data_IF_266245174654
#
_entry.id   IF_266245174654
#
_cell.length_a   1.000
_cell.length_b   1.000
_cell.length_c   1.000
_cell.angle_alpha   90.00
_cell.angle_beta   90.00
_cell.angle_gamma   90.00
#
_symmetry.space_group_name_H-M   'P 1'
#
loop_
_entity.id
_entity.type
_entity.pdbx_description
1 polymer ?
#
# COMPACT_ATOMS: atom_id res chain seq x y z
N UNK A 1 -47.08 11.40 -0.60
CA UNK A 1 -46.03 10.82 0.49
C UNK A 1 -44.79 10.60 -0.85
N UNK A 2 -43.69 11.34 -0.83
CA UNK A 2 -42.37 10.95 -1.62
C UNK A 2 -41.79 9.95 -0.58
N UNK A 3 -42.08 8.14 -1.16
CA UNK A 3 -41.31 7.18 -1.09
C UNK A 3 -39.97 7.71 -1.18
N UNK A 4 -39.08 7.82 0.19
CA UNK A 4 -37.56 8.65 -0.25
C UNK A 4 -36.90 7.45 -0.56
N UNK A 5 -36.17 7.45 -1.80
CA UNK A 5 -34.90 6.33 -1.86
C UNK A 5 -34.30 6.35 -1.19
N UNK A 6 -34.10 5.40 -0.49
CA UNK A 6 -32.91 5.00 0.49
C UNK A 6 -31.77 4.59 0.08
N UNK A 7 -30.88 5.27 -0.56
CA UNK A 7 -29.68 5.24 -1.60
C UNK A 7 -28.51 4.38 -0.45
N UNK A 8 -28.46 3.41 -0.91
CA UNK A 8 -27.63 2.48 -0.42
C UNK A 8 -26.03 3.14 -0.24
N UNK A 9 -25.44 3.33 0.97
CA UNK A 9 -24.18 4.01 1.65
C UNK A 9 -22.98 3.30 0.55
N UNK A 10 -22.10 3.86 0.22
CA UNK A 10 -20.94 3.25 -0.62
C UNK A 10 -20.25 2.54 0.43
N UNK A 11 -19.61 1.32 0.35
CA UNK A 11 -18.63 0.86 1.36
C UNK A 11 -17.78 0.65 0.99
N UNK A 12 -16.75 1.70 1.59
CA UNK A 12 -15.23 2.02 1.44
C UNK A 12 -14.81 0.68 2.49
N UNK A 13 -13.64 0.66 1.98
CA UNK A 13 -12.56 -0.42 2.89
C UNK A 13 -11.42 0.03 2.75
N UNK A 14 -11.10 0.84 3.88
CA UNK A 14 -9.31 0.93 3.68
C UNK A 14 -8.44 -0.13 4.72
N UNK A 15 -7.18 -0.13 3.89
CA UNK A 15 -6.11 -0.67 4.39
C UNK A 15 -5.03 0.23 4.82
N UNK A 16 -4.35 0.38 6.34
CA UNK A 16 -3.41 1.06 6.51
C UNK A 16 -2.19 0.24 6.97
N UNK A 17 -1.45 -0.02 6.13
CA UNK A 17 -0.22 -0.52 6.48
C UNK A 17 0.61 -0.51 7.45
N UNK A 18 1.27 -1.72 8.67
CA UNK A 18 1.96 -0.91 9.49
C UNK A 18 3.58 -0.21 9.50
N UNK A 19 4.15 -0.23 8.32
CA UNK A 19 5.28 -0.10 8.09
C UNK A 19 5.58 1.29 9.05
N UNK A 20 4.74 2.21 9.29
CA UNK A 20 5.13 3.43 9.46
C UNK A 20 3.17 4.01 10.47
N UNK A 21 4.01 5.38 11.03
CA UNK A 21 2.57 5.81 11.49
C UNK A 21 1.64 6.70 10.48
N UNK A 22 2.87 7.52 10.05
CA UNK A 22 2.38 7.76 8.17
C UNK A 22 1.17 7.01 7.78
N UNK A 23 2.00 5.61 7.24
CA UNK A 23 0.63 4.56 6.56
C UNK A 23 -0.69 4.64 7.57
N UNK A 24 -0.83 4.90 8.77
CA UNK A 24 -2.21 4.83 9.30
C UNK A 24 -2.60 5.67 9.50
N UNK A 25 -1.99 6.79 9.64
CA UNK A 25 -2.61 7.89 9.99
C UNK A 25 -3.02 8.55 9.02
N UNK A 26 -2.71 8.55 7.45
CA UNK A 26 -3.36 9.01 6.33
C UNK A 26 -4.74 8.10 5.91
N UNK A 27 -4.96 7.10 6.01
CA UNK A 27 -5.74 6.08 5.69
C UNK A 27 -7.19 6.92 6.73
N UNK A 28 -6.75 6.91 8.41
CA UNK A 28 -7.62 6.64 9.44
C UNK A 28 -7.78 8.70 9.50
N UNK A 29 -7.25 9.08 8.81
CA UNK A 29 -7.76 10.71 8.55
C UNK A 29 -8.72 10.68 7.59
N UNK A 30 -8.55 10.28 6.67
CA UNK A 30 -9.53 10.27 5.46
C UNK A 30 -10.74 9.69 5.68
N UNK A 31 -10.69 8.47 6.42
CA UNK A 31 -12.21 7.67 7.01
C UNK A 31 -12.48 8.77 7.73
N UNK A 32 -12.33 9.15 8.56
CA UNK A 32 -13.00 10.15 9.39
C UNK A 32 -13.94 11.33 9.05
N UNK A 33 -12.85 11.94 7.86
CA UNK A 33 -13.82 12.59 7.04
C UNK A 33 -14.72 12.16 6.03
N UNK A 34 -15.00 10.51 5.68
CA UNK A 34 -16.41 10.58 5.32
C UNK A 34 -17.24 10.96 5.53
N UNK A 35 -18.54 11.17 5.10
CA UNK A 35 -19.94 11.11 5.54
C UNK A 35 -20.17 10.24 5.67
N UNK A 36 -21.09 9.58 7.20
CA UNK A 36 -21.71 8.15 7.67
C UNK A 36 -22.90 8.73 6.75
N UNK A 37 -23.68 9.53 6.40
CA UNK A 37 -25.11 9.32 5.54
C UNK A 37 -24.44 8.47 3.89
N UNK A 38 -23.30 8.90 3.73
CA UNK A 38 -23.45 8.65 2.65
C UNK A 38 -22.34 6.67 2.07
N UNK A 39 -21.58 7.45 3.18
CA UNK A 39 -20.57 5.96 3.09
C UNK A 39 -20.62 5.52 4.47
N UNK A 40 -20.57 3.49 3.97
CA UNK A 40 -20.33 2.42 5.32
C UNK A 40 -19.12 2.44 5.23
N UNK A 41 -17.74 2.60 6.13
CA UNK A 41 -16.46 2.94 6.43
C UNK A 41 -16.05 1.34 7.42
N UNK A 42 -15.33 0.95 6.53
CA UNK A 42 -14.21 0.56 6.94
C UNK A 42 -13.13 -0.06 7.27
N UNK A 43 -12.06 0.15 8.56
CA UNK A 43 -10.59 0.41 8.39
C UNK A 43 -10.03 -1.24 9.07
N UNK A 44 -9.20 -1.37 7.94
CA UNK A 44 -8.18 -2.70 8.72
C UNK A 44 -6.92 -1.64 9.06
N UNK A 45 -6.58 -1.94 10.26
CA UNK A 45 -5.43 -1.71 10.51
C UNK A 45 -4.17 -2.64 11.55
N UNK A 46 -3.24 -2.61 11.92
CA UNK A 46 -2.07 -3.50 13.06
C UNK A 46 -2.58 -3.47 13.86
N UNK A 47 -2.65 -4.38 15.01
CA UNK A 47 -3.48 -4.45 16.42
C UNK A 47 -2.53 -3.67 17.32
N UNK A 48 -1.50 -3.55 16.71
CA UNK A 48 -0.13 -2.22 17.47
C UNK A 48 -0.23 -0.76 17.26
N UNK A 49 -1.45 -0.32 16.70
CA UNK A 49 -1.94 1.03 16.34
C UNK A 49 -3.58 1.26 16.88
N UNK A 50 -3.87 -0.04 18.16
CA UNK A 50 -5.38 -0.34 18.26
C UNK A 50 -5.57 1.45 19.16
N UNK A 51 -4.86 1.52 19.89
CA UNK A 51 -5.22 2.91 20.92
C UNK A 51 -5.27 4.38 19.87
N UNK A 52 -4.96 4.64 18.51
CA UNK A 52 -5.56 5.46 17.79
C UNK A 52 -6.78 5.33 16.94
N UNK A 53 -7.63 4.15 17.09
CA UNK A 53 -8.81 3.57 16.73
C UNK A 53 -9.78 3.66 17.66
N UNK A 54 -9.72 3.77 19.05
CA UNK A 54 -10.54 4.12 19.96
C UNK A 54 -11.61 5.21 19.99
N UNK A 55 -12.70 4.55 20.03
CA UNK A 55 -14.36 5.13 19.76
C UNK A 55 -14.31 5.69 18.83
N UNK A 56 -13.61 5.32 17.64
CA UNK A 56 -14.52 5.53 16.42
C UNK A 56 -15.74 4.98 15.69
N UNK A 57 -16.44 6.24 15.11
CA UNK A 57 -17.99 5.71 14.69
C UNK A 57 -18.17 4.74 13.61
N UNK A 58 -17.22 3.75 13.16
CA UNK A 58 -17.07 2.91 11.51
C UNK A 58 -16.22 1.86 12.05
N UNK A 59 -16.37 0.82 11.65
CA UNK A 59 -15.95 -0.78 11.71
C UNK A 59 -14.26 -0.55 11.52
N UNK A 60 -13.51 -1.35 12.76
CA UNK A 60 -12.30 -1.57 12.63
C UNK A 60 -11.86 -3.26 12.57
N UNK A 61 -11.10 -3.41 11.90
CA UNK A 61 -10.51 -5.03 11.62
C UNK A 61 -9.34 -5.20 11.95
N UNK A 62 -8.71 -6.10 12.01
CA UNK A 62 -7.13 -6.27 12.43
C UNK A 62 -6.87 -6.24 11.27
N UNK A 63 -5.62 -6.03 10.84
CA UNK A 63 -4.91 -6.15 9.33
C UNK A 63 -3.27 -6.93 9.95
N UNK A 64 -2.76 -8.37 9.39
CA UNK A 64 -1.70 -8.42 9.22
C UNK A 64 -0.77 -7.77 8.83
N UNK A 65 0.24 -7.23 9.59
CA UNK A 65 1.21 -6.12 9.16
C UNK A 65 2.76 -6.99 9.52
N UNK A 66 3.77 -7.06 8.66
CA UNK A 66 5.32 -7.10 8.66
C UNK A 66 5.41 -5.94 10.21
N UNK A 67 6.48 -6.31 11.07
CA UNK A 67 7.04 -5.31 12.30
C UNK A 67 7.32 -4.47 11.77
N UNK A 68 7.21 -3.32 12.11
CA UNK A 68 7.73 -2.05 11.71
C UNK A 68 9.38 -2.01 12.03
N UNK A 69 10.11 -2.85 12.95
CA UNK A 69 11.33 -2.74 13.06
C UNK A 69 12.09 -3.53 12.19
N UNK A 70 11.48 -4.85 11.33
CA UNK A 70 11.23 -5.85 10.58
C UNK A 70 12.07 -4.86 9.23
N UNK A 71 10.63 -3.71 8.82
CA UNK A 71 10.78 -3.06 7.91
C UNK A 71 11.76 -2.07 7.89
N UNK A 72 11.88 -1.23 8.83
CA UNK A 72 13.46 -0.20 9.52
C UNK A 72 14.55 -1.03 9.22
N UNK A 73 14.90 -2.32 9.53
CA UNK A 73 15.92 -3.07 9.18
C UNK A 73 15.98 -3.07 7.38
N UNK A 74 15.32 -4.00 6.50
CA UNK A 74 14.93 -3.93 5.62
C UNK A 74 15.34 -2.78 4.76
N UNK A 75 14.88 -1.20 4.83
CA UNK A 75 15.34 -0.12 4.48
C UNK A 75 16.27 0.26 4.81
N UNK A 76 16.86 0.32 6.09
CA UNK A 76 18.28 0.42 6.18
C UNK A 76 19.58 -0.51 5.68
N UNK A 77 19.37 -1.45 5.32
CA UNK A 77 20.09 -2.57 4.38
C UNK A 77 19.82 -1.96 2.70
N UNK A 78 18.87 -1.63 2.65
CA UNK A 78 18.62 -1.52 1.06
C UNK A 78 18.37 -2.63 0.31
N UNK A 79 17.40 -3.27 1.33
CA UNK A 79 16.91 -4.79 0.95
C UNK A 79 15.64 -4.57 0.58
N UNK A 80 14.74 -5.46 -0.66
CA UNK A 80 13.86 -5.74 -0.51
C UNK A 80 12.73 -5.61 0.97
N UNK A 81 11.95 -4.90 0.84
CA UNK A 81 10.52 -4.51 1.92
C UNK A 81 10.14 -5.86 2.38
N UNK A 82 9.70 -6.22 1.25
CA UNK A 82 8.94 -7.57 1.23
C UNK A 82 9.16 -8.89 0.36
N UNK A 83 9.17 -10.11 1.00
CA UNK A 83 9.88 -10.72 0.05
C UNK A 83 8.23 -11.47 -0.45
N UNK A 84 8.91 -12.93 -1.32
CA UNK A 84 7.41 -13.36 -1.88
C UNK A 84 6.48 -13.79 -0.88
N UNK A 85 6.92 -14.43 0.27
CA UNK A 85 5.79 -15.42 0.69
C UNK A 85 5.32 -13.87 1.93
N UNK A 86 5.80 -13.15 2.60
CA UNK A 86 5.14 -12.19 3.13
C UNK A 86 3.80 -11.57 2.17
N UNK A 87 4.11 -11.54 1.00
CA UNK A 87 3.26 -10.79 0.32
C UNK A 87 2.31 -11.87 0.08
N UNK A 88 2.76 -12.97 -0.06
CA UNK A 88 1.21 -13.99 -0.68
C UNK A 88 0.95 -14.27 0.18
N UNK A 89 1.38 -13.71 1.79
CA UNK A 89 0.34 -14.34 2.48
C UNK A 89 -0.48 -12.80 3.21
N UNK A 90 0.17 -11.75 2.48
CA UNK A 90 -1.29 -11.09 2.55
C UNK A 90 -1.87 -10.81 1.46
N UNK A 91 -1.64 -11.22 0.53
CA UNK A 91 -2.69 -11.32 -0.64
C UNK A 91 -4.20 -12.42 0.12
N UNK A 92 -3.70 -13.18 0.59
CA UNK A 92 -4.50 -14.30 1.60
C UNK A 92 -5.40 -13.22 2.33
N UNK A 93 -4.84 -12.80 3.61
CA UNK A 93 -5.49 -11.77 4.23
C UNK A 93 -6.05 -10.66 4.07
N UNK A 94 -5.55 -9.88 2.86
CA UNK A 94 -6.48 -9.39 2.47
C UNK A 94 -7.96 -9.28 1.56
N UNK A 95 -7.65 -11.04 0.74
CA UNK A 95 -8.71 -11.62 0.37
C UNK A 95 -9.94 -12.05 1.47
N UNK A 96 -9.34 -12.49 2.31
CA UNK A 96 -10.68 -12.89 2.95
C UNK A 96 -11.13 -11.65 3.83
N UNK A 97 -10.76 -10.31 4.10
CA UNK A 97 -11.23 -8.72 4.71
C UNK A 97 -11.86 -8.33 3.36
N UNK A 98 -11.46 -8.61 1.92
CA UNK A 98 -12.53 -8.36 1.37
C UNK A 98 -13.70 -8.79 0.97
N UNK A 99 -13.53 -10.22 1.39
CA UNK A 99 -14.52 -10.86 1.26
C UNK A 99 -15.48 -11.08 2.23
N UNK A 100 -15.46 -10.73 3.10
CA UNK A 100 -16.35 -10.32 4.72
C UNK A 100 -16.61 -9.03 4.17
N UNK A 101 -16.16 -8.25 3.94
CA UNK A 101 -16.76 -7.10 3.86
C UNK A 101 -17.42 -6.88 3.08
N UNK A 102 -17.32 -7.06 1.57
CA UNK A 102 -17.40 -7.67 -0.04
C UNK A 102 -17.97 -5.20 0.05
N UNK A 103 -16.95 -5.00 -0.48
CA UNK A 103 -16.78 -3.36 -0.47
C UNK A 103 -17.26 -3.05 -1.85
N UNK A 104 -17.26 -1.78 -1.99
CA UNK A 104 -17.22 -1.12 -3.19
C UNK A 104 -16.33 -0.24 -3.65
N UNK A 105 -15.62 0.00 -2.94
CA UNK A 105 -14.24 0.39 -3.30
C UNK A 105 -13.25 0.70 -2.25
N UNK A 106 -11.88 0.38 -2.44
CA UNK A 106 -10.69 -0.30 -1.71
C UNK A 106 -9.50 0.97 -1.69
N UNK A 107 -9.31 1.81 -0.23
CA UNK A 107 -8.48 2.38 -0.41
C UNK A 107 -7.17 2.04 0.44
N UNK A 108 -5.96 1.85 0.04
CA UNK A 108 -4.76 1.66 0.54
C UNK A 108 -3.89 2.41 0.71
N UNK A 109 -2.83 2.33 2.00
CA UNK A 109 -1.87 2.70 1.85
C UNK A 109 -0.73 1.97 2.26
N UNK A 110 0.20 1.79 0.94
CA UNK A 110 1.63 1.26 1.19
C UNK A 110 1.21 -0.14 0.96
N UNK A 111 0.11 -1.09 1.08
CA UNK A 111 -0.16 -2.44 1.25
C UNK A 111 -0.23 -2.67 -0.18
N UNK A 112 1.20 -3.02 -0.91
CA UNK A 112 1.22 -3.53 -2.51
C UNK A 112 0.78 -4.48 -2.65
N UNK A 113 0.22 -5.68 -1.85
CA UNK A 113 -0.33 -6.38 -2.26
C UNK A 113 -2.06 -6.79 -2.41
N UNK A 114 -2.40 -5.44 -2.46
CA UNK A 114 -3.95 -4.76 -2.90
C UNK A 114 -3.53 -4.89 -4.57
N UNK A 115 -2.54 -4.76 -5.40
CA UNK A 115 -2.46 -4.66 -6.37
C UNK A 115 -2.65 -6.11 -7.43
N UNK A 116 -2.87 -7.23 -6.32
CA UNK A 116 -3.12 -8.37 -6.55
C UNK A 116 -4.38 -8.76 -6.11
N UNK A 117 -4.87 -8.37 -4.51
CA UNK A 117 -6.15 -8.70 -4.14
C UNK A 117 -6.83 -7.95 -4.60
N UNK A 118 -7.21 -6.74 -5.40
CA UNK A 118 -8.36 -6.07 -5.33
C UNK A 118 -8.61 -6.40 -6.62
N UNK A 119 -7.81 -6.70 -7.62
CA UNK A 119 -7.90 -7.41 -9.11
C UNK A 119 -8.53 -9.01 -9.30
N UNK A 120 -8.24 -9.63 -7.89
CA UNK A 120 -8.66 -10.74 -7.99
C UNK A 120 -10.13 -11.20 -7.62
N UNK A 121 -10.77 -9.64 -6.72
CA UNK A 121 -12.17 -9.77 -6.64
C UNK A 121 -12.68 -8.53 -7.78
N UNK A 122 -12.24 -7.77 -8.92
CA UNK A 122 -12.59 -7.08 -9.29
C UNK A 122 -12.96 -5.82 -8.61
N UNK A 123 -12.18 -5.02 -7.71
CA UNK A 123 -13.01 -4.46 -7.11
C UNK A 123 -12.05 -2.90 -7.15
N UNK A 124 -12.64 -1.89 -7.68
CA UNK A 124 -11.91 -0.28 -7.86
C UNK A 124 -11.15 -0.52 -6.51
N UNK A 125 -10.03 0.39 -6.73
CA UNK A 125 -9.01 0.35 -5.55
C UNK A 125 -8.03 1.58 -6.15
N UNK A 126 -8.38 2.50 -4.66
CA UNK A 126 -7.15 3.86 -4.78
C UNK A 126 -6.25 3.45 -4.38
N UNK A 127 -4.92 3.92 -4.25
CA UNK A 127 -4.02 4.43 -3.47
C UNK A 127 -3.47 5.32 -2.67
N UNK A 128 -3.29 5.16 -1.50
CA UNK A 128 -2.60 6.87 -1.24
C UNK A 128 -0.95 6.65 -1.55
N UNK A 129 0.07 7.63 -1.46
CA UNK A 129 1.00 7.57 -1.54
C UNK A 129 1.42 8.85 -1.82
N UNK A 130 2.92 9.05 -1.87
CA UNK A 130 3.57 10.01 -1.65
C UNK A 130 3.79 10.75 -3.07
N UNK A 131 3.91 11.69 -3.56
CA UNK A 131 3.86 12.49 -5.06
C UNK A 131 5.36 11.98 -5.92
N UNK A 132 6.47 11.67 -5.20
CA UNK A 132 7.64 11.11 -5.22
C UNK A 132 7.35 9.53 -5.48
N UNK A 133 6.44 8.81 -5.34
CA UNK A 133 6.09 7.37 -5.93
C UNK A 133 4.96 7.33 -7.32
N UNK A 134 5.08 8.00 -7.43
CA UNK A 134 3.75 8.82 -8.76
C UNK A 134 4.71 8.02 -9.87
N UNK A 135 4.04 6.88 -10.58
CA UNK A 135 4.73 6.26 -11.94
C UNK A 135 4.99 7.22 -12.89
N UNK A 136 4.41 8.25 -13.04
CA UNK A 136 4.52 8.97 -13.96
C UNK A 136 5.74 10.38 -13.87
N UNK A 137 5.96 10.21 -12.69
CA UNK A 137 7.27 10.98 -12.31
C UNK A 137 8.68 10.44 -12.52
N UNK A 138 9.33 11.47 -13.31
CA UNK A 138 10.37 10.43 -13.62
C UNK A 138 11.13 9.92 -11.87
N UNK A 139 11.79 8.39 -11.85
CA UNK A 139 12.52 7.78 -11.12
C UNK A 139 13.91 8.99 -10.98
N UNK A 140 13.13 9.81 -9.48
CA UNK A 140 14.70 10.19 -9.23
C UNK A 140 15.21 9.85 -7.73
N UNK A 141 15.18 8.52 -7.30
CA UNK A 141 15.40 8.56 -6.16
C UNK A 141 16.22 9.36 -4.95
N UNK A 142 15.87 9.87 -3.84
CA UNK A 142 17.27 10.73 -2.95
C UNK A 142 17.86 9.30 -2.73
N UNK A 143 19.13 10.39 -3.01
CA UNK A 143 20.46 9.92 -2.29
C UNK A 143 20.31 8.42 -0.73
N UNK A 144 20.18 7.27 -0.58
CA UNK A 144 19.46 7.12 0.86
C UNK A 144 21.20 7.31 1.76
N UNK A 145 20.93 7.31 3.05
CA UNK A 145 21.54 7.86 4.05
C UNK A 145 22.22 6.38 4.31
N UNK A 146 23.43 5.51 3.79
CA UNK A 146 24.03 4.35 3.82
C UNK A 146 25.00 4.67 4.68
N UNK A 147 25.98 3.73 5.42
CA UNK A 147 27.01 3.70 5.82
C UNK A 147 28.41 4.41 5.47
N UNK A 148 28.37 3.86 4.19
CA UNK A 148 29.42 4.13 3.28
C UNK A 148 29.03 5.66 2.54
N UNK A 149 28.05 6.16 2.52
CA UNK A 149 28.24 7.98 2.12
C UNK A 149 28.43 8.47 3.06
N UNK A 150 28.75 8.39 4.53
CA UNK A 150 29.52 9.47 5.51
C UNK A 150 30.96 9.52 4.85
N UNK A 151 31.54 8.42 3.88
CA UNK A 151 33.58 8.45 3.61
C UNK A 151 33.57 8.87 2.43
N UNK A 152 32.61 8.99 1.55
CA UNK A 152 32.49 9.05 0.22
C UNK A 152 32.04 11.01 0.09
N UNK A 153 32.79 11.51 -1.19
CA UNK A 153 32.53 12.30 -2.18
C UNK A 153 31.07 12.29 -2.56
N UNK A 154 29.98 13.20 -1.73
CA UNK A 154 28.64 12.84 -1.74
C UNK A 154 28.32 13.09 -3.43
N UNK A 155 28.84 14.16 -4.48
CA UNK A 155 28.68 14.30 -5.69
C UNK A 155 28.74 13.06 -6.68
N UNK A 156 29.83 12.19 -6.32
CA UNK A 156 30.40 10.96 -6.93
C UNK A 156 29.68 10.08 -6.17
N UNK A 157 28.72 9.44 -5.12
CA UNK A 157 28.32 8.56 -4.63
C UNK A 157 26.83 9.01 -5.20
N UNK A 158 26.27 10.01 -5.41
CA UNK A 158 25.16 10.57 -6.19
C UNK A 158 25.10 10.17 -7.82
N UNK A 159 26.45 10.57 -8.62
CA UNK A 159 26.63 10.17 -9.71
C UNK A 159 26.38 8.47 -10.10
N UNK A 160 27.05 7.44 -8.96
CA UNK A 160 27.14 5.91 -9.11
C UNK A 160 25.19 5.76 -8.89
N UNK A 161 25.06 6.05 -7.64
CA UNK A 161 23.81 6.12 -7.50
C UNK A 161 22.31 6.14 -8.11
N UNK A 162 22.42 7.27 -9.30
CA UNK A 162 21.79 7.28 -10.05
C UNK A 162 22.08 6.20 -11.08
N UNK A 163 23.06 5.78 -11.77
CA UNK A 163 23.37 4.61 -12.77
C UNK A 163 22.77 3.09 -11.82
N UNK A 164 22.56 2.99 -10.45
CA UNK A 164 22.66 1.89 -10.13
C UNK A 164 21.48 1.84 -9.76
N UNK A 165 20.31 2.93 -9.22
CA UNK A 165 18.81 3.01 -8.75
C UNK A 165 18.13 2.26 -9.29
N UNK A 166 18.10 2.77 -11.07
CA UNK A 166 16.85 1.67 -12.07
C UNK A 166 17.22 0.26 -11.45
N UNK A 167 18.00 -0.35 -11.37
CA UNK A 167 18.25 -1.82 -10.94
C UNK A 167 18.03 -2.01 -9.08
N UNK A 168 18.01 -1.63 -8.87
CA UNK A 168 17.45 -1.45 -7.11
C UNK A 168 15.91 -1.55 -7.05
N UNK A 169 15.64 -0.33 -7.76
CA UNK A 169 14.05 -0.48 -7.93
C UNK A 169 13.62 -1.57 -8.29
N UNK A 170 14.11 -2.17 -9.94
CA UNK A 170 13.78 -3.68 -10.41
C UNK A 170 13.95 -4.71 -9.38
N UNK A 171 15.35 -4.76 -8.52
CA UNK A 171 15.23 -5.92 -7.90
C UNK A 171 14.32 -5.94 -6.72
N UNK A 172 13.62 -4.84 -6.09
CA UNK A 172 12.36 -4.17 -5.14
C UNK A 172 11.52 -4.87 -5.95
N UNK A 173 10.83 -4.61 -7.54
CA UNK A 173 9.69 -5.24 -7.98
C UNK A 173 9.47 -6.34 -7.88
N UNK A 174 10.48 -7.02 -7.88
CA UNK A 174 10.45 -9.07 -8.16
C UNK A 174 9.22 -9.65 -7.13
N UNK A 175 9.58 -9.29 -6.04
CA UNK A 175 8.57 -10.11 -5.28
C UNK A 175 6.96 -9.85 -5.95
N UNK A 176 6.65 -9.00 -5.70
CA UNK A 176 4.90 -8.28 -6.37
C UNK A 176 5.09 -9.04 -7.85
N UNK A 177 6.29 -9.11 -8.56
CA UNK A 177 6.22 -9.43 -10.22
C UNK A 177 5.74 -10.74 -9.97
N UNK A 178 6.20 -11.81 -9.32
CA UNK A 178 6.16 -13.19 -8.90
C UNK A 178 4.92 -13.07 -8.66
N UNK A 179 4.57 -12.47 -7.47
CA UNK A 179 3.34 -12.92 -6.93
C UNK A 179 1.97 -12.55 -7.90
N UNK A 180 2.04 -11.82 -8.83
CA UNK A 180 1.28 -11.07 -10.45
C UNK A 180 1.04 -12.31 -10.78
N UNK A 181 2.73 -12.83 -10.95
CA UNK A 181 2.70 -14.14 -12.10
C UNK A 181 1.87 -15.47 -11.92
N UNK A 182 2.09 -15.36 -10.45
CA UNK A 182 1.26 -16.74 -9.69
C UNK A 182 -0.39 -16.83 -10.01
N UNK A 183 -0.99 -15.27 -9.49
CA UNK A 183 -1.76 -15.37 -10.16
C UNK A 183 -2.54 -14.82 -11.22
N UNK A 184 -1.57 -15.10 -12.96
CA UNK A 184 -2.17 -15.25 -14.12
C UNK A 184 -2.76 -13.18 -14.12
N UNK A 185 -2.15 -12.67 -12.95
CA UNK A 185 -2.18 -10.82 -14.26
C UNK A 185 -1.15 -10.46 -14.34
N UNK A 186 -1.11 -9.29 -15.73
CA UNK A 186 -0.38 -9.12 -16.29
C UNK A 186 1.20 -8.22 -15.44
N UNK A 187 1.87 -7.90 -15.95
CA UNK A 187 3.01 -7.40 -15.52
C UNK A 187 3.11 -5.96 -14.94
N UNK A 188 3.36 -5.51 -14.12
CA UNK A 188 3.32 -3.86 -13.79
C UNK A 188 4.43 -2.94 -13.97
N UNK A 189 5.71 -4.17 -15.18
CA UNK A 189 6.69 -3.74 -15.59
C UNK A 189 7.93 -3.67 -14.70
N UNK A 190 8.92 -3.04 -15.24
CA UNK A 190 9.73 -3.43 -13.84
C UNK A 190 9.99 -1.67 -12.65
N UNK A 191 8.98 -1.09 -12.78
CA UNK A 191 8.91 -0.58 -11.70
C UNK A 191 7.82 -0.28 -10.65
N UNK A 192 8.15 -0.88 -9.07
CA UNK A 192 7.31 -1.04 -8.03
C UNK A 192 6.15 0.15 -8.14
N UNK A 193 6.25 1.44 -7.91
CA UNK A 193 5.75 2.22 -8.04
C UNK A 193 4.56 2.01 -8.68
N UNK A 194 4.47 1.45 -9.63
CA UNK A 194 2.68 0.93 -10.38
C UNK A 194 2.10 -0.16 -9.69
N UNK A 195 2.48 -0.78 -8.37
CA UNK A 195 1.70 -1.34 -7.50
C UNK A 195 0.78 -0.88 -6.68
N UNK A 196 1.12 0.33 -6.52
CA UNK A 196 0.11 1.74 -5.58
C UNK A 196 -1.06 2.42 -6.71
N UNK A 197 -0.46 2.02 -8.19
CA UNK A 197 -1.27 2.72 -9.17
C UNK A 197 -1.89 1.95 -9.84
N UNK A 198 -3.55 2.30 -9.96
CA UNK A 198 -4.61 1.43 -10.71
C UNK A 198 -5.13 2.03 -11.50
N UNK A 199 -4.36 2.21 -12.57
CA UNK A 199 -5.40 2.44 -14.00
C UNK A 199 -6.78 1.26 -14.07
N UNK A 200 -7.48 1.96 -13.28
CA UNK A 200 -9.22 1.49 -13.85
C UNK A 200 -8.89 1.84 -15.19
N UNK A 201 -8.91 1.04 -15.97
CA UNK A 201 -8.40 0.93 -17.57
C UNK A 201 -8.73 -0.55 -18.02
N UNK A 202 -9.82 -1.15 -18.19
CA UNK A 202 -9.97 -1.71 -19.50
C UNK A 202 -9.52 -2.54 -19.23
#
# INVERSE_FOLDING_TARGET
MVTGIQLNKLKVLFFAEGATLAHVARPLMLAKELNPAQFDVTLCRPEAFSKLTTGLPFRILDLECQEAKIFAQKLAHGSPLYDFATLSGYVDADLALIDQTKPDVIVGDFRLSLSVSARLRSTPYIAICDAYWSPERPLNPPLPVLKFTRYAPIPLVEYIFRRIAPFAVRLHALPVERLRKKFGLPSLGQDRRRCTWTSSGR
#
